data_IF_311308178270
#
_entry.id   IF_311308178270
#
_cell.length_a   1.000
_cell.length_b   1.000
_cell.length_c   1.000
_cell.angle_alpha   90.00
_cell.angle_beta   90.00
_cell.angle_gamma   90.00
#
_symmetry.space_group_name_H-M   'P 1'
#
loop_
_entity.id
_entity.type
_entity.pdbx_description
1 polymer ?
#
# COMPACT_ATOMS: atom_id res chain seq x y z
N UNK A 1 19.55 0.15 24.25
CA UNK A 1 18.57 0.93 24.45
C UNK A 1 17.49 0.78 24.44
N UNK A 2 16.16 1.61 25.28
CA UNK A 2 14.88 0.64 25.77
C UNK A 2 13.92 0.94 24.61
N UNK A 3 13.23 0.05 24.23
CA UNK A 3 12.40 0.16 23.27
C UNK A 3 11.59 0.89 23.83
N UNK A 4 10.19 1.94 22.76
CA UNK A 4 9.39 2.69 23.07
C UNK A 4 8.03 1.32 23.45
N UNK A 5 7.45 2.08 24.05
CA UNK A 5 5.80 1.41 24.25
C UNK A 5 4.93 1.76 23.34
N UNK A 6 5.24 2.58 23.00
CA UNK A 6 4.12 2.32 21.91
C UNK A 6 4.32 1.47 20.75
N UNK A 7 5.29 1.44 20.68
CA UNK A 7 6.03 0.54 19.18
C UNK A 7 5.65 -1.17 19.91
N UNK A 8 5.65 -1.29 20.96
CA UNK A 8 5.31 -2.62 22.11
C UNK A 8 4.04 -2.84 21.45
N UNK A 9 3.49 -1.87 21.85
CA UNK A 9 1.43 -1.86 22.20
C UNK A 9 1.00 -2.06 20.70
N UNK A 10 1.73 -1.85 19.69
CA UNK A 10 1.80 -1.75 18.18
C UNK A 10 1.91 -3.35 17.68
N UNK A 11 2.97 -3.67 18.31
CA UNK A 11 3.38 -5.11 18.33
C UNK A 11 1.89 -6.58 18.62
N UNK A 12 2.05 -5.85 20.37
CA UNK A 12 1.06 -6.72 20.30
C UNK A 12 -0.27 -6.65 19.57
N UNK A 13 -0.93 -5.79 19.47
CA UNK A 13 -2.15 -5.08 18.43
C UNK A 13 -2.04 -6.23 17.35
N UNK A 14 -1.00 -6.08 16.91
CA UNK A 14 -0.62 -7.15 15.37
C UNK A 14 -1.03 -8.58 15.53
N UNK A 15 0.26 -9.03 16.89
CA UNK A 15 -0.47 -10.40 17.07
C UNK A 15 -1.64 -10.85 17.60
N UNK A 16 -2.63 -9.62 18.33
CA UNK A 16 -3.96 -9.89 18.59
C UNK A 16 -4.83 -10.09 17.25
N UNK A 17 -4.62 -8.76 16.88
CA UNK A 17 -5.43 -9.01 15.15
C UNK A 17 -4.78 -10.24 14.19
N UNK A 18 -3.81 -11.09 14.18
CA UNK A 18 -3.31 -11.91 12.89
C UNK A 18 -4.10 -13.36 13.46
N UNK A 19 -4.16 -13.51 15.43
CA UNK A 19 -4.75 -14.59 15.81
C UNK A 19 -6.75 -14.47 15.63
N UNK A 20 -6.96 -13.10 15.39
CA UNK A 20 -8.57 -12.90 15.47
C UNK A 20 -8.67 -13.02 13.47
N UNK A 21 -7.62 -12.98 12.68
CA UNK A 21 -8.14 -12.86 11.78
C UNK A 21 -8.72 -11.63 11.24
N UNK A 22 -8.09 -10.82 11.62
CA UNK A 22 -7.94 -8.88 11.46
C UNK A 22 -7.60 -8.23 10.49
N UNK A 23 -7.30 -9.12 10.06
CA UNK A 23 -5.93 -8.37 9.05
C UNK A 23 -6.17 -7.04 8.17
N UNK A 24 -7.12 -6.43 7.96
CA UNK A 24 -7.63 -5.25 7.60
C UNK A 24 -7.31 -3.73 8.59
N UNK A 25 -7.77 -4.33 10.21
CA UNK A 25 -7.84 -3.21 11.46
C UNK A 25 -6.51 -2.42 11.30
N UNK A 26 -6.65 -1.31 11.72
CA UNK A 26 -5.03 -0.34 11.98
C UNK A 26 -5.14 -0.63 13.67
N UNK A 27 -4.03 -1.13 13.14
CA UNK A 27 -2.88 -1.00 14.68
C UNK A 27 -2.13 0.42 14.98
N UNK A 28 -1.85 1.07 14.38
CA UNK A 28 -2.09 2.72 14.79
C UNK A 28 -2.58 3.68 15.18
N UNK A 29 -2.46 4.39 15.83
CA UNK A 29 -3.43 5.31 16.27
C UNK A 29 -3.11 6.64 15.80
N UNK A 30 -4.45 6.44 14.30
CA UNK A 30 -4.49 7.70 14.02
C UNK A 30 -5.42 8.84 14.36
N UNK A 31 -5.24 9.94 14.20
CA UNK A 31 -5.95 11.11 13.68
C UNK A 31 -7.06 10.45 13.75
N UNK A 32 -8.50 11.71 14.46
CA UNK A 32 -9.85 11.72 13.86
C UNK A 32 -9.83 11.92 12.16
N UNK A 33 -10.76 11.30 11.70
CA UNK A 33 -11.11 11.34 10.41
C UNK A 33 -11.63 12.92 10.04
N UNK A 34 -11.35 13.85 9.43
CA UNK A 34 -12.29 14.55 8.88
C UNK A 34 -12.96 14.42 7.44
N UNK A 35 -14.42 14.12 7.04
CA UNK A 35 -14.68 13.77 5.65
C UNK A 35 -14.19 14.71 4.59
N UNK A 36 -13.98 14.32 3.38
CA UNK A 36 -13.53 15.26 2.22
C UNK A 36 -15.11 15.73 1.56
N UNK A 37 -14.85 16.67 1.29
CA UNK A 37 -16.37 17.48 0.59
C UNK A 37 -16.07 17.31 -0.86
N UNK A 38 -16.64 16.99 -2.02
CA UNK A 38 -17.10 17.07 -3.25
C UNK A 38 -16.18 18.32 -3.44
N UNK A 39 -15.34 18.23 -4.84
CA UNK A 39 -14.27 19.21 -5.35
C UNK A 39 -13.02 20.05 -4.59
N UNK A 40 -13.04 19.19 -3.27
CA UNK A 40 -12.09 19.49 -2.26
C UNK A 40 -10.67 19.35 -2.89
N UNK A 41 -10.40 18.42 -3.23
CA UNK A 41 -9.35 17.63 -4.15
C UNK A 41 -8.77 17.84 -5.37
N UNK A 42 -7.94 18.55 -6.10
CA UNK A 42 -7.64 18.72 -7.66
C UNK A 42 -6.79 17.32 -8.12
N UNK A 43 -7.31 16.30 -7.73
CA UNK A 43 -6.69 15.04 -8.39
C UNK A 43 -5.63 15.10 -9.22
N UNK A 44 -6.29 15.41 -10.74
CA UNK A 44 -5.35 15.38 -11.69
C UNK A 44 -4.49 16.74 -12.24
N UNK A 45 -4.31 17.60 -10.90
CA UNK A 45 -3.30 18.68 -10.86
C UNK A 45 -3.81 19.51 -11.81
N UNK A 46 -5.30 19.95 -11.88
CA UNK A 46 -5.90 21.00 -13.27
C UNK A 46 -5.09 22.28 -12.84
N UNK A 47 -4.89 22.76 -11.49
CA UNK A 47 -4.96 23.94 -11.11
C UNK A 47 -3.60 24.26 -11.00
N UNK A 48 -2.92 25.16 -11.73
CA UNK A 48 -1.50 25.93 -12.00
C UNK A 48 -0.94 26.00 -10.24
N UNK A 49 -1.73 26.35 -9.32
CA UNK A 49 -1.32 26.52 -7.85
C UNK A 49 -0.98 24.67 -7.86
N UNK A 50 -2.21 23.88 -7.90
CA UNK A 50 -1.95 22.94 -7.36
C UNK A 50 -0.65 21.98 -8.10
N UNK A 51 -0.32 21.94 -9.38
CA UNK A 51 0.61 21.90 -9.91
C UNK A 51 1.92 22.38 -9.59
N UNK A 52 2.52 23.58 -9.17
CA UNK A 52 3.33 24.40 -8.49
C UNK A 52 3.55 23.85 -6.82
N UNK A 53 2.59 23.73 -5.70
CA UNK A 53 2.24 22.88 -4.65
C UNK A 53 3.13 21.86 -4.84
N UNK A 54 2.69 20.69 -5.72
CA UNK A 54 2.78 19.77 -5.80
C UNK A 54 4.47 19.34 -6.71
N UNK A 55 4.79 19.99 -7.11
CA UNK A 55 6.55 20.21 -7.54
C UNK A 55 7.12 20.58 -6.06
N UNK A 56 6.54 21.80 -5.15
CA UNK A 56 7.45 22.48 -4.39
C UNK A 56 7.42 20.77 -3.50
N UNK A 57 6.63 20.40 -2.83
CA UNK A 57 6.16 19.46 -2.17
C UNK A 57 7.27 18.38 -2.63
N UNK A 58 6.82 17.31 -3.77
CA UNK A 58 8.00 16.64 -3.96
C UNK A 58 9.35 16.56 -3.85
N UNK A 59 9.78 18.02 -3.93
CA UNK A 59 11.02 18.02 -3.93
C UNK A 59 11.88 18.28 -2.37
N UNK A 60 10.68 18.88 -2.15
CA UNK A 60 10.98 18.62 -0.35
C UNK A 60 11.03 17.37 0.22
N UNK A 61 9.78 16.93 0.02
CA UNK A 61 9.75 15.06 0.23
C UNK A 61 11.01 14.28 0.02
N UNK A 62 11.27 14.52 -1.10
CA UNK A 62 13.18 14.33 -1.90
C UNK A 62 13.89 14.16 -1.26
N UNK A 63 13.80 15.69 -0.68
CA UNK A 63 15.21 15.75 -0.12
C UNK A 63 14.88 15.19 1.30
N UNK A 64 13.82 15.13 1.92
CA UNK A 64 13.52 14.64 3.25
C UNK A 64 14.58 13.49 2.96
N UNK A 65 13.40 12.69 2.43
CA UNK A 65 14.07 10.76 2.56
C UNK A 65 15.06 10.37 1.82
N UNK A 66 15.99 11.14 0.89
CA UNK A 66 17.50 11.56 0.55
C UNK A 66 18.24 11.42 1.13
N UNK A 67 18.10 12.13 2.14
CA UNK A 67 18.54 12.77 3.39
C UNK A 67 18.69 11.37 4.50
N UNK A 68 17.65 11.26 4.99
CA UNK A 68 17.38 9.44 5.95
C UNK A 68 17.91 8.45 5.36
N UNK A 69 18.43 8.11 3.86
CA UNK A 69 18.92 7.82 3.08
C UNK A 69 20.49 7.12 3.24
N UNK A 70 20.84 8.76 2.95
CA UNK A 70 22.37 8.81 3.77
C UNK A 70 22.94 8.69 4.92
N UNK A 71 21.66 9.15 5.67
CA UNK A 71 21.97 9.40 7.08
C UNK A 71 21.92 7.86 7.80
N UNK A 72 21.57 6.59 6.69
CA UNK A 72 21.16 5.44 7.13
C UNK A 72 20.07 4.94 7.82
N UNK A 73 19.00 6.05 8.30
CA UNK A 73 17.80 5.61 8.86
C UNK A 73 16.88 5.23 7.77
N UNK A 74 16.66 5.16 6.49
CA UNK A 74 15.93 3.85 5.40
C UNK A 74 17.14 3.70 4.75
N UNK A 75 17.24 2.42 4.77
CA UNK A 75 17.84 1.78 4.22
C UNK A 75 17.55 0.63 2.88
N UNK A 76 17.34 1.10 2.09
CA UNK A 76 16.97 0.02 0.46
C UNK A 76 18.27 -0.60 0.06
N UNK A 77 18.28 -1.42 0.08
CA UNK A 77 19.18 -2.98 0.38
C UNK A 77 19.78 -3.35 -1.09
N UNK A 78 18.67 -3.70 -1.51
CA UNK A 78 18.35 -4.05 -3.30
C UNK A 78 16.90 -4.04 -3.89
N UNK A 79 17.03 -3.56 -4.73
CA UNK A 79 15.99 -3.66 -5.95
C UNK A 79 15.98 -4.59 -7.01
N UNK A 80 15.11 -5.41 -7.11
CA UNK A 80 15.03 -6.80 -7.62
C UNK A 80 13.84 -6.70 -9.20
N UNK A 81 14.29 -7.09 -9.99
CA UNK A 81 12.97 -7.89 -11.22
C UNK A 81 12.70 -5.95 -11.68
N UNK A 82 13.61 -5.01 -12.17
CA UNK A 82 13.38 -3.70 -12.33
C UNK A 82 12.85 -4.08 -13.55
N UNK A 83 13.29 -5.17 -14.61
CA UNK A 83 12.96 -4.97 -15.85
C UNK A 83 10.75 -5.44 -16.02
N UNK A 84 10.70 -5.39 -15.13
CA UNK A 84 9.43 -6.09 -15.11
C UNK A 84 8.00 -4.81 -14.91
N UNK A 85 9.34 -3.38 -13.96
CA UNK A 85 8.36 -2.17 -14.51
C UNK A 85 8.65 -1.61 -15.88
N UNK A 86 9.87 -1.58 -16.55
CA UNK A 86 10.35 -1.40 -17.62
C UNK A 86 9.26 -1.41 -19.02
N UNK A 87 8.76 -2.86 -18.88
CA UNK A 87 8.05 -3.19 -19.41
C UNK A 87 6.92 -2.80 -19.75
N UNK A 88 6.17 -2.19 -18.82
CA UNK A 88 5.01 -1.06 -18.71
C UNK A 88 5.66 0.25 -18.34
N UNK A 89 6.36 1.49 -18.30
CA UNK A 89 7.13 2.64 -18.06
C UNK A 89 6.61 3.05 -19.01
N UNK A 90 6.44 2.87 -20.35
CA UNK A 90 5.28 4.29 -21.16
C UNK A 90 4.15 3.90 -20.58
N UNK A 91 2.98 3.08 -20.24
CA UNK A 91 1.90 3.04 -19.75
C UNK A 91 1.70 3.58 -18.30
N UNK A 92 0.30 3.69 -17.99
CA UNK A 92 -0.20 3.88 -17.12
C UNK A 92 -0.43 2.27 -16.44
N UNK A 93 0.23 2.40 -15.07
CA UNK A 93 0.03 0.94 -14.61
C UNK A 93 -0.50 1.50 -12.75
N UNK A 94 -1.19 0.05 -12.00
CA UNK A 94 -1.64 0.06 -11.00
C UNK A 94 -0.26 -0.27 -9.93
N UNK A 95 0.52 0.29 -9.30
CA UNK A 95 1.35 -0.70 -8.61
C UNK A 95 0.52 -0.67 -7.25
N UNK A 96 0.93 -1.91 -6.71
CA UNK A 96 0.42 -2.82 -5.22
C UNK A 96 1.38 -2.90 -4.32
N UNK A 97 1.76 -2.60 -3.62
CA UNK A 97 2.53 -3.18 -2.48
C UNK A 97 2.29 -3.31 -0.64
N UNK A 98 3.11 -4.27 -0.01
CA UNK A 98 2.81 -4.31 1.12
C UNK A 98 2.93 -2.87 2.25
N UNK A 99 2.10 -3.30 3.36
CA UNK A 99 2.19 -1.95 3.92
C UNK A 99 2.78 -2.05 5.22
N UNK A 100 4.02 -1.50 5.95
CA UNK A 100 4.93 -2.01 6.86
C UNK A 100 5.40 -0.82 7.62
N UNK A 101 5.24 0.13 7.00
CA UNK A 101 5.89 1.29 6.96
C UNK A 101 5.99 2.61 6.67
N UNK A 102 5.93 4.03 7.13
CA UNK A 102 5.61 5.08 6.53
C UNK A 102 6.25 5.40 5.51
N UNK A 103 7.49 4.60 5.27
CA UNK A 103 8.59 5.04 4.24
C UNK A 103 8.46 4.01 3.23
N UNK A 104 7.43 2.95 3.14
CA UNK A 104 7.24 1.81 2.24
C UNK A 104 7.39 2.87 0.81
N UNK A 105 6.51 3.75 0.78
CA UNK A 105 6.00 4.70 -0.38
C UNK A 105 7.53 5.14 -1.20
N UNK A 106 8.03 5.69 0.05
CA UNK A 106 9.09 6.07 -0.59
C UNK A 106 10.49 5.18 -1.73
N UNK A 107 10.49 4.00 -0.79
CA UNK A 107 11.08 2.57 -1.24
C UNK A 107 10.73 2.51 -2.72
N UNK A 108 9.43 2.13 -2.68
CA UNK A 108 8.78 2.25 -4.09
C UNK A 108 8.81 2.92 -5.29
N UNK A 109 9.17 4.28 -4.74
CA UNK A 109 9.26 5.42 -5.56
C UNK A 109 10.70 5.51 -5.69
N UNK A 110 11.88 5.34 -4.82
CA UNK A 110 13.32 4.94 -5.11
C UNK A 110 13.67 4.29 -6.16
N UNK A 111 13.44 2.70 -6.24
CA UNK A 111 13.13 1.71 -7.00
C UNK A 111 12.83 1.94 -8.14
N UNK A 112 11.77 3.13 -8.45
CA UNK A 112 11.65 2.75 -10.02
C UNK A 112 11.83 4.88 -10.47
N UNK A 113 12.37 5.64 -9.74
CA UNK A 113 12.51 6.88 -9.70
C UNK A 113 13.37 7.50 -11.16
N UNK A 114 14.33 6.66 -11.53
CA UNK A 114 15.50 6.75 -12.99
C UNK A 114 14.81 6.92 -14.33
N UNK A 115 13.39 5.70 -14.06
CA UNK A 115 12.45 5.12 -15.05
C UNK A 115 11.22 6.29 -15.08
N UNK A 116 11.08 6.84 -14.18
CA UNK A 116 9.66 7.32 -13.81
C UNK A 116 9.63 8.39 -15.66
N UNK A 117 10.97 8.97 -16.03
CA UNK A 117 10.93 9.62 -16.54
C UNK A 117 9.97 11.55 -16.54
N UNK A 118 8.85 11.53 -17.38
CA UNK A 118 8.58 12.81 -17.55
C UNK A 118 6.81 12.42 -16.12
N UNK A 119 6.79 11.01 -15.94
CA UNK A 119 5.63 10.90 -15.13
C UNK A 119 5.97 10.72 -13.55
N UNK A 120 5.01 10.53 -13.13
CA UNK A 120 4.25 10.57 -11.91
C UNK A 120 4.38 9.26 -11.30
N UNK A 121 4.49 9.18 -9.72
CA UNK A 121 4.53 8.17 -9.04
C UNK A 121 3.08 8.59 -7.80
N UNK A 122 1.85 8.78 -8.20
CA UNK A 122 0.62 9.23 -7.43
C UNK A 122 0.22 7.56 -6.52
N UNK A 123 0.08 8.02 -5.16
CA UNK A 123 -0.17 7.38 -4.10
C UNK A 123 -1.72 7.26 -3.04
N UNK A 124 -2.21 6.29 -3.49
CA UNK A 124 -3.83 6.46 -3.09
C UNK A 124 -3.80 5.59 -1.26
N UNK A 125 -4.18 7.43 0.05
CA UNK A 125 -4.04 7.19 0.93
C UNK A 125 -5.70 7.50 1.50
N UNK A 126 -5.69 7.28 2.86
CA UNK A 126 -7.48 7.73 3.33
C UNK A 126 -7.10 8.95 3.59
N UNK A 127 -8.56 9.02 3.52
CA UNK A 127 -8.77 10.62 3.48
C UNK A 127 -8.52 11.57 5.06
N UNK A 128 -8.63 10.76 6.34
CA UNK A 128 -7.99 11.33 7.22
C UNK A 128 -6.35 11.62 6.84
N UNK A 129 -5.83 11.03 6.26
CA UNK A 129 -4.21 11.48 6.65
C UNK A 129 -4.04 12.70 5.64
N UNK A 130 -5.22 13.07 4.46
CA UNK A 130 -5.12 14.24 3.89
C UNK A 130 -5.58 15.17 5.03
N UNK A 131 -6.99 15.18 5.22
CA UNK A 131 -7.74 16.14 6.52
C UNK A 131 -7.11 16.44 7.60
N UNK A 132 -6.77 15.30 8.11
CA UNK A 132 -6.60 15.64 9.75
C UNK A 132 -5.22 15.17 9.98
N UNK A 133 -3.91 15.26 9.51
CA UNK A 133 -2.57 14.78 9.69
C UNK A 133 -2.04 16.18 9.73
N UNK A 134 -1.30 16.03 11.26
CA UNK A 134 -0.74 17.33 11.11
C UNK A 134 1.04 17.68 10.73
N UNK A 135 1.25 18.61 10.95
CA UNK A 135 2.86 18.86 10.44
C UNK A 135 3.52 18.64 9.19
N UNK A 136 4.81 18.22 8.63
CA UNK A 136 5.21 17.50 7.46
C UNK A 136 4.52 16.85 7.08
N UNK A 137 4.46 15.58 7.50
CA UNK A 137 3.53 14.62 6.97
C UNK A 137 2.37 15.06 6.35
N UNK A 138 1.80 15.85 7.36
CA UNK A 138 0.35 16.55 6.64
C UNK A 138 0.65 17.30 5.46
N UNK A 139 1.36 17.88 5.70
CA UNK A 139 1.92 18.78 4.08
C UNK A 139 2.13 17.56 3.49
N UNK A 140 3.14 16.50 3.27
CA UNK A 140 2.97 15.53 2.24
C UNK A 140 1.99 14.93 1.75
N UNK A 141 1.13 14.45 2.63
CA UNK A 141 -0.12 14.20 2.26
C UNK A 141 -1.05 14.74 1.48
N UNK A 142 -1.39 16.60 1.59
CA UNK A 142 -2.00 16.97 0.73
C UNK A 142 -1.04 17.68 -0.36
N UNK A 143 0.26 17.00 -1.06
CA UNK A 143 0.47 17.88 -1.82
C UNK A 143 1.28 16.64 -2.82
N UNK A 144 1.88 15.92 -1.91
CA UNK A 144 2.76 14.84 -2.53
C UNK A 144 1.96 13.99 -3.85
N UNK A 145 1.40 14.29 -4.47
CA UNK A 145 0.90 13.77 -5.52
C UNK A 145 -0.57 12.29 -4.96
N UNK A 146 -0.95 12.70 -4.06
CA UNK A 146 -1.24 12.05 -3.08
C UNK A 146 -3.32 11.83 -3.47
N UNK A 147 -3.92 10.68 -3.82
CA UNK A 147 -5.33 10.12 -3.96
C UNK A 147 -5.83 9.82 -3.16
N UNK A 148 -6.14 10.83 -2.04
CA UNK A 148 -7.32 10.18 -0.82
C UNK A 148 -8.43 9.97 -1.54
N UNK A 149 -8.47 8.65 -0.69
CA UNK A 149 -9.99 7.73 -0.51
C UNK A 149 -11.19 8.11 0.48
N UNK A 150 -12.17 9.08 -0.36
CA UNK A 150 -13.23 9.51 0.95
C UNK A 150 -14.12 8.38 1.02
N UNK A 151 -14.87 9.04 2.35
CA UNK A 151 -15.86 7.67 2.75
C UNK A 151 -17.54 7.97 1.66
N UNK A 152 -17.23 9.60 1.17
CA UNK A 152 -18.28 9.82 0.21
C UNK A 152 -18.43 9.75 -0.73
N UNK A 153 -19.82 9.00 -1.59
CA UNK A 153 -19.87 8.18 -2.61
C UNK A 153 -19.18 9.39 -3.71
N UNK A 154 -19.48 10.59 -3.80
CA UNK A 154 -19.61 11.68 -4.91
C UNK A 154 -17.89 11.92 -4.91
N UNK A 155 -17.50 12.08 -3.76
CA UNK A 155 -15.74 12.01 -3.25
C UNK A 155 -15.07 10.57 -4.18
N UNK A 156 -15.47 9.21 -4.13
CA UNK A 156 -15.31 8.48 -4.57
C UNK A 156 -15.21 7.99 -6.01
N UNK A 157 -16.22 8.53 -6.56
CA UNK A 157 -16.68 8.72 -8.19
C UNK A 157 -15.83 9.65 -8.91
N UNK A 158 -15.23 10.87 -8.29
CA UNK A 158 -14.26 12.15 -8.13
C UNK A 158 -12.72 11.27 -8.84
N UNK A 159 -12.76 10.48 -7.60
CA UNK A 159 -11.28 9.79 -7.34
C UNK A 159 -11.43 8.56 -8.31
N UNK A 160 -12.19 7.69 -8.95
CA UNK A 160 -12.03 6.77 -9.99
C UNK A 160 -11.96 7.48 -10.94
N UNK A 161 -12.97 8.73 -11.29
CA UNK A 161 -12.45 9.59 -12.35
C UNK A 161 -11.40 10.07 -13.24
N UNK A 162 -10.63 10.45 -11.82
CA UNK A 162 -9.16 10.56 -11.81
C UNK A 162 -8.14 9.97 -12.02
N UNK A 163 -8.76 8.53 -11.16
CA UNK A 163 -7.78 7.08 -11.58
C UNK A 163 -7.71 7.27 -13.18
N UNK A 164 -8.99 7.08 -13.95
CA UNK A 164 -9.04 6.71 -15.29
C UNK A 164 -8.05 7.65 -15.85
N UNK A 165 -7.87 9.01 -16.05
CA UNK A 165 -7.63 10.01 -16.46
C UNK A 165 -5.63 9.55 -16.26
N UNK A 166 -5.86 9.72 -14.87
CA UNK A 166 -4.42 9.66 -14.39
C UNK A 166 -3.61 8.22 -15.43
N UNK A 167 -4.13 6.77 -15.06
CA UNK A 167 -3.42 5.77 -16.33
C UNK A 167 -3.82 6.03 -17.62
N UNK A 168 -4.30 6.39 -18.40
CA UNK A 168 -4.59 7.41 -19.41
C UNK A 168 -3.19 8.04 -19.85
N UNK A 169 -2.87 9.08 -18.61
CA UNK A 169 -1.68 9.85 -19.38
C UNK A 169 -0.46 8.76 -19.08
N UNK A 170 -0.59 7.81 -18.09
CA UNK A 170 0.54 7.16 -18.02
C UNK A 170 1.22 6.81 -17.10
N UNK A 171 0.52 7.66 -15.81
CA UNK A 171 1.04 8.13 -14.36
C UNK A 171 0.83 6.47 -13.52
N UNK A 172 1.96 6.50 -12.89
CA UNK A 172 1.69 5.12 -12.01
C UNK A 172 1.16 5.78 -10.58
N UNK A 173 0.46 4.83 -10.14
CA UNK A 173 -0.57 4.76 -9.11
C UNK A 173 -0.46 3.71 -8.17
N UNK A 174 0.00 4.29 -7.09
CA UNK A 174 0.57 2.89 -5.70
C UNK A 174 -0.62 3.07 -4.79
N UNK A 175 -0.84 1.99 -4.64
CA UNK A 175 -1.83 1.54 -3.80
C UNK A 175 -1.53 0.16 -2.64
N UNK A 176 -2.02 0.39 -1.66
CA UNK A 176 -1.63 -1.11 -0.40
C UNK A 176 -3.11 -1.79 0.15
N UNK A 177 -2.97 -2.72 -1.04
CA UNK A 177 -4.16 -3.79 -0.91
C UNK A 177 -4.73 -4.54 0.08
N UNK A 178 -3.90 -4.16 1.30
CA UNK A 178 -3.81 -4.66 2.47
C UNK A 178 -4.16 -3.54 3.45
N UNK A 179 -4.41 -2.50 3.18
CA UNK A 179 -5.36 -1.51 3.63
C UNK A 179 -4.22 -0.64 4.60
N UNK A 180 -4.65 -1.28 6.08
CA UNK A 180 -4.00 -0.70 7.03
C UNK A 180 -2.29 -0.67 7.41
N UNK A 181 -1.26 0.01 7.53
CA UNK A 181 -0.11 -0.26 8.17
C UNK A 181 0.19 -1.12 9.24
N UNK A 182 0.92 -2.09 8.97
CA UNK A 182 1.03 -2.78 10.15
C UNK A 182 2.57 -3.04 10.39
N UNK A 183 3.17 -2.04 11.50
CA UNK A 183 4.39 -1.91 11.53
C UNK A 183 5.58 -2.93 11.34
N UNK A 184 6.74 -3.01 10.45
CA UNK A 184 7.40 -4.03 10.14
C UNK A 184 6.95 -5.99 9.94
N UNK A 185 5.59 -5.31 10.10
CA UNK A 185 5.13 -7.14 9.57
C UNK A 185 5.63 -7.59 8.29
N UNK A 186 6.19 -8.81 8.00
CA UNK A 186 7.14 -9.11 7.15
C UNK A 186 6.04 -10.20 6.08
N UNK A 187 4.85 -10.85 6.63
CA UNK A 187 3.97 -12.03 6.20
C UNK A 187 2.95 -10.77 5.07
N UNK A 188 2.96 -11.06 4.14
CA UNK A 188 2.11 -10.90 2.90
C UNK A 188 0.51 -10.97 3.71
N UNK A 189 -0.38 -9.94 3.84
CA UNK A 189 -1.93 -10.16 4.49
C UNK A 189 -2.85 -10.31 3.58
N UNK A 190 -4.20 -10.78 3.41
CA UNK A 190 -5.13 -10.91 2.61
C UNK A 190 -5.66 -9.82 1.48
N UNK A 191 -5.91 -9.74 0.63
CA UNK A 191 -5.24 -8.49 -0.43
C UNK A 191 -6.99 -8.05 -0.39
N UNK A 192 -7.69 -6.54 -0.21
CA UNK A 192 -8.72 -5.82 -0.72
C UNK A 192 -8.66 -5.94 -2.33
N UNK A 193 -9.94 -5.93 -2.76
CA UNK A 193 -10.28 -6.21 -4.22
C UNK A 193 -10.06 -4.46 -4.69
N UNK A 194 -9.68 -3.66 -4.28
CA UNK A 194 -10.11 -2.03 -4.88
C UNK A 194 -8.82 -2.07 -5.70
N UNK A 195 -7.82 -1.77 -5.48
CA UNK A 195 -6.81 -1.57 -6.24
C UNK A 195 -6.82 -2.03 -8.12
N UNK A 196 -7.29 -3.87 -7.86
CA UNK A 196 -7.70 -4.30 -8.57
C UNK A 196 -8.80 -4.16 -9.40
N UNK A 197 -9.82 -3.79 -9.14
CA UNK A 197 -11.20 -3.21 -9.47
C UNK A 197 -10.60 -1.56 -10.43
N UNK A 198 -10.02 -0.87 -9.82
CA UNK A 198 -9.66 0.34 -10.34
C UNK A 198 -8.65 -0.21 -11.48
N UNK A 199 -7.75 -0.90 -11.86
CA UNK A 199 -6.71 -1.76 -12.37
C UNK A 199 -7.90 -2.41 -14.04
N UNK A 200 -8.88 -2.96 -13.60
CA UNK A 200 -9.24 -3.98 -14.64
C UNK A 200 -10.43 -2.87 -15.05
N UNK A 201 -10.75 -2.15 -14.59
CA UNK A 201 -12.02 -0.76 -15.17
C UNK A 201 -11.40 0.32 -16.01
N UNK A 202 -9.88 0.38 -15.68
CA UNK A 202 -8.63 1.09 -16.16
C UNK A 202 -8.17 0.82 -17.91
N UNK A 203 -9.01 -0.95 -17.87
CA UNK A 203 -7.68 -1.87 -18.47
C UNK A 203 -6.31 -1.42 -18.22
N UNK A 204 -5.58 -1.45 -17.37
CA UNK A 204 -4.00 -1.15 -17.12
C UNK A 204 -3.88 -2.27 -16.31
N UNK A 205 -2.91 -2.45 -16.50
CA UNK A 205 -1.82 -3.70 -15.51
C UNK A 205 -1.56 -3.59 -13.96
N UNK A 206 -1.76 -4.30 -13.52
CA UNK A 206 -0.95 -4.12 -12.06
C UNK A 206 0.20 -4.66 -11.96
N UNK A 207 1.47 -3.62 -11.34
CA UNK A 207 2.70 -4.34 -11.05
C UNK A 207 2.88 -4.93 -10.14
N UNK A 208 2.70 -6.17 -9.19
CA UNK A 208 2.91 -6.39 -8.06
C UNK A 208 4.23 -6.13 -7.27
N UNK A 209 4.70 -5.13 -6.20
CA UNK A 209 5.98 -4.88 -5.45
C UNK A 209 5.78 -5.23 -4.16
N UNK A 210 6.54 -5.95 -3.73
CA UNK A 210 6.85 -6.68 -2.25
C UNK A 210 7.73 -6.38 -1.74
N UNK A 211 8.24 -5.82 -0.67
CA UNK A 211 9.13 -5.52 -0.12
C UNK A 211 9.49 -6.24 1.32
N UNK A 212 10.32 -6.98 1.16
CA UNK A 212 11.35 -7.74 1.99
C UNK A 212 11.97 -6.75 3.25
N UNK A 213 12.05 -7.23 4.14
CA UNK A 213 12.83 -7.01 5.89
C UNK A 213 14.00 -7.72 6.31
N UNK A 214 15.36 -6.92 6.26
CA UNK A 214 16.37 -7.71 6.84
C UNK A 214 16.41 -6.48 8.32
N UNK A 215 16.33 -7.84 9.52
CA UNK A 215 16.97 -6.53 10.46
C UNK A 215 18.22 -6.22 10.65
N UNK A 216 19.22 -5.21 10.89
CA UNK A 216 20.41 -4.56 11.06
C UNK A 216 20.63 -4.50 12.16
N UNK A 217 21.94 -4.45 12.50
CA UNK A 217 22.77 -4.07 14.03
C UNK A 217 22.85 -2.69 14.51
N UNK A 218 21.83 -1.76 13.75
CA UNK A 218 21.54 -0.32 14.12
C UNK A 218 20.51 -0.32 14.57
N UNK A 219 19.88 0.74 15.52
CA UNK A 219 19.08 0.91 15.84
C UNK A 219 18.31 2.33 15.93
N UNK A 220 16.88 2.18 15.52
CA UNK A 220 16.25 3.54 15.67
C UNK A 220 16.23 4.03 17.29
N UNK A 221 15.43 5.70 16.80
CA UNK A 221 15.49 6.18 18.31
C UNK A 221 14.36 5.37 19.05
N UNK A 222 13.79 4.27 18.35
CA UNK A 222 12.32 3.23 18.81
C UNK A 222 12.71 2.53 19.88
N UNK A 223 14.50 1.98 20.05
CA UNK A 223 14.86 1.08 20.51
C UNK A 223 15.00 -0.64 19.50
N UNK A 224 14.27 -0.18 18.05
CA UNK A 224 14.29 -1.14 17.44
C UNK A 224 15.71 -1.18 16.34
N UNK A 225 15.88 -2.26 16.07
CA UNK A 225 16.93 -2.53 14.66
C UNK A 225 15.94 -1.65 13.47
N UNK A 226 17.12 -1.10 12.71
CA UNK A 226 16.50 -0.63 11.45
C UNK A 226 16.45 -1.41 10.38
N UNK A 227 15.59 -1.40 9.26
CA UNK A 227 15.17 -2.32 8.88
C UNK A 227 15.58 -1.96 7.41
N UNK A 228 16.11 -3.20 6.51
CA UNK A 228 17.25 -2.75 5.37
C UNK A 228 15.99 -3.73 4.55
N UNK A 229 15.52 -2.97 3.65
CA UNK A 229 14.64 -3.21 2.69
C UNK A 229 15.22 -3.78 0.97
N UNK A 230 14.36 -4.98 0.35
CA UNK A 230 14.85 -5.34 -0.78
C UNK A 230 13.49 -5.01 -1.66
N UNK A 231 13.00 -4.46 -2.25
CA UNK A 231 12.40 -4.05 -3.03
C UNK A 231 12.31 -5.07 -4.17
N UNK A 232 11.22 -6.19 -4.25
CA UNK A 232 11.00 -6.91 -5.52
C UNK A 232 9.88 -6.51 -6.69
N UNK A 233 10.13 -6.33 -7.55
CA UNK A 233 8.84 -5.98 -8.84
C UNK A 233 9.22 -6.84 -9.38
N UNK A 234 7.54 -7.54 -9.39
CA UNK A 234 7.35 -8.85 -9.84
C UNK A 234 6.32 -8.31 -11.11
N UNK A 235 6.12 -9.59 -11.78
CA UNK A 235 5.27 -9.62 -13.67
C UNK A 235 4.25 -8.81 -13.73
N UNK A 236 3.98 -8.06 -14.45
CA UNK A 236 2.82 -6.92 -14.58
C UNK A 236 1.59 -8.03 -14.72
N UNK A 237 0.71 -8.11 -14.41
CA UNK A 237 -0.85 -8.73 -14.42
C UNK A 237 -1.51 -7.89 -15.01
N UNK A 238 -1.86 -8.17 -16.19
CA UNK A 238 -2.51 -7.94 -17.37
C UNK A 238 -4.30 -8.21 -16.68
N UNK A 239 -5.51 -7.26 -17.16
CA UNK A 239 -6.77 -7.79 -17.69
C UNK A 239 -7.07 -8.89 -18.61
N UNK A 240 -7.30 -9.34 -18.68
CA UNK A 240 -7.99 -10.50 -19.48
C UNK A 240 -9.00 -9.51 -20.10
N UNK A 241 -9.51 -9.18 -21.57
CA UNK A 241 -10.62 -8.36 -21.94
C UNK A 241 -11.79 -9.22 -22.46
N UNK A 242 -11.69 -10.68 -22.45
CA UNK A 242 -13.11 -11.62 -22.40
C UNK A 242 -13.74 -11.60 -21.15
N UNK A 243 -13.08 -11.03 -19.99
CA UNK A 243 -13.46 -10.95 -18.76
C UNK A 243 -14.54 -9.61 -18.71
N UNK A 244 -14.89 -9.65 -17.61
CA UNK A 244 -15.87 -8.43 -16.79
C UNK A 244 -15.04 -7.82 -15.65
N UNK A 245 -15.52 -6.93 -15.20
CA UNK A 245 -14.34 -6.02 -14.39
C UNK A 245 -14.24 -6.90 -13.07
N UNK A 246 -14.95 -7.29 -12.52
CA UNK A 246 -15.30 -8.10 -11.71
C UNK A 246 -14.29 -9.52 -11.62
N UNK A 247 -14.64 -10.19 -12.55
CA UNK A 247 -14.04 -11.32 -12.73
C UNK A 247 -12.13 -10.93 -12.79
N UNK A 248 -11.90 -10.18 -13.72
CA UNK A 248 -10.56 -9.43 -13.57
C UNK A 248 -9.79 -8.97 -12.44
N UNK A 249 -10.67 -8.38 -11.17
CA UNK A 249 -10.31 -8.18 -10.18
C UNK A 249 -10.06 -9.42 -9.31
N UNK A 250 -10.75 -9.94 -9.37
CA UNK A 250 -10.45 -11.19 -8.17
C UNK A 250 -9.38 -12.33 -8.44
N UNK A 251 -9.48 -12.33 -9.86
CA UNK A 251 -8.32 -12.36 -10.72
C UNK A 251 -6.66 -12.40 -10.56
N UNK A 252 -6.79 -11.02 -10.88
CA UNK A 252 -5.65 -10.17 -10.58
C UNK A 252 -5.03 -9.88 -9.19
N UNK A 253 -5.95 -10.16 -7.97
CA UNK A 253 -6.20 -10.24 -6.36
C UNK A 253 -5.26 -11.48 -6.44
N UNK A 254 -6.03 -12.57 -7.10
CA UNK A 254 -5.26 -13.90 -6.38
C UNK A 254 -3.88 -14.41 -7.42
N UNK A 255 -3.63 -13.53 -8.18
CA UNK A 255 -2.01 -13.37 -9.02
C UNK A 255 -1.15 -12.91 -8.18
N UNK A 256 -1.73 -11.92 -7.70
CA UNK A 256 -1.03 -10.94 -6.90
C UNK A 256 -0.62 -11.36 -5.74
N UNK A 257 -1.94 -11.97 -4.64
CA UNK A 257 -1.15 -12.67 -3.40
C UNK A 257 -0.38 -13.70 -3.63
N UNK A 258 -0.61 -14.26 -4.56
CA UNK A 258 0.09 -16.01 -5.11
C UNK A 258 1.76 -15.02 -5.17
N UNK A 259 2.05 -14.41 -6.02
CA UNK A 259 3.13 -14.02 -6.53
C UNK A 259 4.23 -13.20 -5.24
N UNK A 260 3.30 -12.34 -4.63
CA UNK A 260 3.49 -11.85 -2.64
C UNK A 260 3.97 -12.90 -1.72
N UNK A 261 3.29 -14.15 -1.87
CA UNK A 261 3.47 -15.32 -1.17
C UNK A 261 4.81 -16.59 -1.47
N UNK A 262 4.97 -16.16 -2.26
CA UNK A 262 6.43 -16.67 -3.29
C UNK A 262 7.47 -16.41 -3.06
N UNK A 263 7.33 -14.86 -3.03
CA UNK A 263 8.64 -13.97 -2.79
C UNK A 263 8.46 -14.23 -1.13
N UNK A 264 7.86 -13.90 -0.33
CA UNK A 264 8.04 -14.25 1.17
C UNK A 264 8.56 -15.59 1.21
N UNK A 265 7.56 -16.33 0.78
CA UNK A 265 8.61 -18.15 1.00
C UNK A 265 9.68 -18.28 0.74
N UNK A 266 10.41 -17.27 -0.36
CA UNK A 266 11.56 -17.51 -0.88
C UNK A 266 12.44 -16.87 -0.39
N UNK A 267 12.67 -15.62 0.15
CA UNK A 267 13.18 -15.19 0.49
C UNK A 267 13.24 -15.47 2.69
N UNK A 268 12.41 -15.80 3.37
CA UNK A 268 12.58 -16.20 4.48
C UNK A 268 12.91 -17.86 4.77
N UNK A 269 12.65 -18.41 3.42
CA UNK A 269 12.74 -20.00 4.23
C UNK A 269 11.81 -20.69 4.50
N UNK A 270 10.16 -20.13 4.83
CA UNK A 270 9.70 -20.67 5.73
C UNK A 270 7.98 -20.67 5.21
N UNK A 271 7.53 -21.75 5.03
CA UNK A 271 5.84 -21.59 4.70
C UNK A 271 5.10 -20.24 4.95
N UNK A 272 4.56 -19.50 4.35
CA UNK A 272 3.40 -18.29 4.56
C UNK A 272 2.32 -19.23 5.44
N UNK A 273 2.31 -18.99 7.03
CA UNK A 273 1.05 -19.62 7.79
C UNK A 273 1.17 -17.76 8.59
N UNK A 274 -0.51 -18.40 9.60
CA UNK A 274 -0.92 -17.51 9.92
C UNK A 274 -1.41 -17.84 11.72
N UNK A 275 -1.52 -17.26 12.67
CA UNK A 275 -1.48 -17.58 14.03
C UNK A 275 -2.92 -17.75 14.03
N UNK A 276 -4.19 -17.51 13.43
CA UNK A 276 -5.57 -17.08 12.99
C UNK A 276 -6.26 -18.71 13.71
N UNK A 277 -6.89 -18.64 14.88
CA UNK A 277 -7.91 -19.51 15.43
C UNK A 277 -9.19 -19.99 14.24
N UNK A 278 -9.13 -20.61 13.44
CA UNK A 278 -10.58 -20.77 13.35
C UNK A 278 -11.30 -21.29 14.11
N UNK A 279 -12.53 -20.86 14.93
CA UNK A 279 -13.63 -20.83 15.75
C UNK A 279 -14.22 -21.98 14.82
N UNK A 280 -14.02 -23.66 14.75
CA UNK A 280 -14.91 -24.50 14.27
C UNK A 280 -16.60 -24.23 15.25
N UNK A 281 -17.23 -23.45 14.27
CA UNK A 281 -18.57 -23.42 14.65
C UNK A 281 -19.07 -24.75 14.46
N UNK A 282 -19.01 -25.91 15.66
CA UNK A 282 -19.88 -26.73 15.85
C UNK A 282 -21.27 -26.35 15.97
N UNK A 283 -21.67 -27.04 14.84
CA UNK A 283 -23.25 -26.83 14.55
C UNK A 283 -23.59 -28.36 15.35
N UNK A 284 -24.15 -28.24 16.87
CA UNK A 284 -25.03 -29.26 17.68
C UNK A 284 -26.40 -29.34 16.50
N UNK A 285 -25.64 -30.44 15.79
CA UNK A 285 -27.76 -30.65 15.36
C UNK A 285 -28.48 -31.08 16.88
N UNK A 286 -29.62 -30.51 17.37
CA UNK A 286 -30.11 -31.30 17.95
C UNK A 286 -31.07 -32.36 17.41
N UNK A 287 -30.94 -33.35 18.44
CA UNK A 287 -32.07 -34.18 17.80
C UNK A 287 -33.63 -33.90 18.18
N UNK A 288 -34.13 -34.27 16.75
CA UNK A 288 -35.88 -34.32 16.46
C UNK A 288 -36.19 -35.04 17.45
N UNK A 289 -36.97 -34.76 18.24
CA UNK A 289 -38.04 -35.04 18.71
C UNK A 289 -39.16 -36.06 18.23
N UNK A 290 -39.34 -36.41 17.60
CA UNK A 290 -40.61 -37.45 16.96
C UNK A 290 -41.66 -37.25 18.62
N UNK A 291 -42.31 -36.97 18.73
CA UNK A 291 -43.48 -37.20 19.25
C UNK A 291 -44.57 -38.37 18.37
N UNK A 292 -44.82 -39.15 19.33
CA UNK A 292 -46.16 -40.47 18.69
C UNK A 292 -47.48 -39.53 19.25
#
# INVERSE_FOLDING_TARGET
MEQSLERLLVLERIKEYEKKGFFDKDVENDPPTTPLKPGQVDYTLKKLSSKISSEIANRVAKNYFDKLIKEGQLIIKEVRGLENYLSVADKGAMITCNHFNAFDNYAVFKAIEKSLGRKRLYKVIREGNYTSFPGLYGYFFRHCNTLPLGSNLAVLRELMVAVDVLLKRGEKILIYPEQGMWWNYRKPRPLKEGAFRFAARSSAPVVPFFITMEDTETYGADGFPLQAYTVHILEPIYPDASKNVKQNALEMKQKNYLAWKKVYEETYGIPLTYTTVTENKCFTQQPSQQQM
#
